data_IF_497820604618
#
_entry.id   IF_497820604618
#
_cell.length_a   1.000
_cell.length_b   1.000
_cell.length_c   1.000
_cell.angle_alpha   90.00
_cell.angle_beta   90.00
_cell.angle_gamma   90.00
#
_symmetry.space_group_name_H-M   'P 1'
#
loop_
_entity.id
_entity.type
_entity.pdbx_description
1 polymer ?
#
# COMPACT_ATOMS: atom_id res chain seq x y z
N UNK A 1 13.19 -10.33 -32.94
CA UNK A 1 13.24 -10.38 -31.07
C UNK A 1 12.54 -9.38 -30.20
N UNK A 2 12.92 -8.36 -30.67
CA UNK A 2 12.16 -7.07 -29.87
C UNK A 2 10.38 -6.73 -30.09
N UNK A 3 9.73 -7.32 -30.85
CA UNK A 3 8.31 -7.54 -30.81
C UNK A 3 7.80 -8.90 -30.25
N UNK A 4 8.20 -9.66 -29.76
CA UNK A 4 8.01 -11.28 -29.18
C UNK A 4 8.14 -10.60 -27.58
N UNK A 5 9.44 -9.59 -27.36
CA UNK A 5 9.57 -9.46 -25.63
C UNK A 5 8.35 -8.25 -25.81
N UNK A 6 8.35 -7.01 -26.74
CA UNK A 6 7.13 -6.47 -26.94
C UNK A 6 5.72 -6.79 -26.38
N UNK A 7 5.11 -8.18 -26.92
CA UNK A 7 4.09 -8.14 -26.85
C UNK A 7 3.86 -9.29 -25.12
N UNK A 8 5.09 -9.96 -24.47
CA UNK A 8 4.61 -10.25 -23.06
C UNK A 8 4.95 -9.07 -22.31
N UNK A 9 5.68 -7.61 -22.48
CA UNK A 9 5.08 -6.34 -21.92
C UNK A 9 3.76 -6.03 -21.56
N UNK A 10 3.65 -6.07 -22.71
CA UNK A 10 2.14 -5.46 -23.03
C UNK A 10 0.71 -6.59 -22.36
N UNK A 11 0.98 -7.60 -22.48
CA UNK A 11 0.34 -8.73 -21.90
C UNK A 11 0.34 -8.73 -20.08
N UNK A 12 1.95 -8.51 -20.01
CA UNK A 12 2.17 -8.79 -18.45
C UNK A 12 1.54 -7.15 -18.13
N UNK A 13 1.62 -6.06 -18.72
CA UNK A 13 1.01 -4.79 -18.12
C UNK A 13 -0.34 -4.76 -17.92
N UNK A 14 -1.15 -5.51 -18.91
CA UNK A 14 -2.17 -5.19 -19.26
C UNK A 14 -2.87 -6.27 -18.04
N UNK A 15 -2.41 -7.24 -17.30
CA UNK A 15 -2.76 -7.50 -16.20
C UNK A 15 -2.42 -6.85 -15.08
N UNK A 16 -1.08 -6.51 -15.24
CA UNK A 16 -1.02 -6.00 -13.86
C UNK A 16 -1.16 -4.46 -13.77
N UNK A 17 -1.87 -3.79 -14.75
CA UNK A 17 -1.96 -2.12 -14.47
C UNK A 17 -3.72 -2.26 -13.91
N UNK A 18 -5.02 -3.08 -13.94
CA UNK A 18 -5.86 -3.39 -13.24
C UNK A 18 -5.72 -3.94 -11.78
N UNK A 19 -4.84 -4.76 -11.80
CA UNK A 19 -4.79 -5.59 -10.16
C UNK A 19 -4.08 -4.02 -8.97
N UNK A 20 -2.87 -3.26 -9.63
CA UNK A 20 -2.27 -1.75 -8.84
C UNK A 20 -3.70 -0.68 -9.26
N UNK A 21 -3.84 -0.57 -9.93
CA UNK A 21 -5.52 -0.04 -9.88
C UNK A 21 -5.99 -0.33 -8.84
N UNK A 22 -6.45 -1.51 -8.44
CA UNK A 22 -7.80 -1.66 -7.66
C UNK A 22 -7.05 -1.77 -6.31
N UNK A 23 -5.74 -2.10 -6.42
CA UNK A 23 -4.65 -2.12 -4.79
C UNK A 23 -4.92 -0.38 -4.50
N UNK A 24 -4.39 0.55 -5.08
CA UNK A 24 -4.34 1.65 -5.21
C UNK A 24 -5.91 2.49 -4.49
N UNK A 25 -6.96 2.31 -5.13
CA UNK A 25 -8.53 2.69 -5.06
C UNK A 25 -8.62 1.90 -4.12
N UNK A 26 -8.48 0.99 -3.41
CA UNK A 26 -9.10 0.20 -2.29
C UNK A 26 -8.10 0.81 -1.00
N UNK A 27 -6.79 1.00 -1.08
CA UNK A 27 -6.26 1.91 -0.36
C UNK A 27 -6.54 3.41 -0.11
N UNK A 28 -7.13 4.17 -1.15
CA UNK A 28 -7.91 5.04 -0.66
C UNK A 28 -9.06 5.22 -0.47
N UNK A 29 -9.66 4.55 -0.45
CA UNK A 29 -10.84 3.97 0.01
C UNK A 29 -10.73 3.86 1.40
N UNK A 30 -10.34 2.36 1.62
CA UNK A 30 -9.77 2.44 3.50
C UNK A 30 -9.45 4.35 4.20
N UNK A 31 -8.67 5.17 3.38
CA UNK A 31 -8.29 6.26 4.15
C UNK A 31 -9.51 7.04 4.19
N UNK A 32 -10.59 7.28 2.93
CA UNK A 32 -11.51 7.75 2.90
C UNK A 32 -12.36 7.34 4.75
N UNK A 33 -12.45 6.08 4.31
CA UNK A 33 -13.59 5.29 5.45
C UNK A 33 -12.93 6.16 6.67
N UNK A 34 -11.99 5.50 7.06
CA UNK A 34 -10.83 6.04 8.40
C UNK A 34 -11.60 7.17 8.95
N UNK A 35 -10.76 8.33 7.83
CA UNK A 35 -11.38 9.85 8.09
C UNK A 35 -12.53 10.31 8.40
N UNK A 36 -13.61 9.50 7.71
CA UNK A 36 -15.18 9.75 7.83
C UNK A 36 -15.53 9.42 9.39
N UNK A 37 -14.64 8.07 9.39
CA UNK A 37 -15.74 7.73 10.81
C UNK A 37 -14.71 8.34 11.29
N UNK A 38 -13.44 8.88 11.82
CA UNK A 38 -13.05 9.40 12.90
C UNK A 38 -13.49 11.05 13.07
N UNK A 39 -14.04 11.74 11.64
CA UNK A 39 -14.48 12.77 11.72
C UNK A 39 -16.33 13.01 12.46
N UNK A 40 -16.83 11.68 12.41
CA UNK A 40 -18.28 11.44 12.35
C UNK A 40 -18.58 11.22 14.05
N UNK A 41 -17.58 10.45 14.43
CA UNK A 41 -17.54 10.25 15.95
C UNK A 41 -17.35 11.70 16.52
N UNK A 42 -16.22 12.34 16.21
CA UNK A 42 -16.04 13.28 17.12
C UNK A 42 -14.61 13.21 17.80
N UNK A 43 -13.72 12.60 16.93
CA UNK A 43 -12.35 11.45 17.37
C UNK A 43 -11.60 12.90 17.11
N UNK A 44 -11.57 13.66 16.13
CA UNK A 44 -10.95 14.99 15.24
C UNK A 44 -11.63 15.69 15.23
N UNK A 45 -11.49 16.67 15.76
CA UNK A 45 -12.01 18.40 14.82
C UNK A 45 -11.70 18.86 13.73
N UNK A 46 -10.51 18.35 13.27
CA UNK A 46 -9.82 18.91 11.91
C UNK A 46 -9.87 17.90 10.79
N UNK A 47 -10.65 18.04 9.66
CA UNK A 47 -10.18 17.04 8.71
C UNK A 47 -9.04 16.78 8.44
N UNK A 48 -8.37 17.60 8.30
CA UNK A 48 -6.56 17.62 7.96
C UNK A 48 -6.39 16.36 8.54
N UNK A 49 -6.05 16.51 10.16
CA UNK A 49 -6.04 15.58 11.19
C UNK A 49 -6.67 13.70 10.92
N UNK A 50 -7.89 14.17 10.89
CA UNK A 50 -8.41 13.11 10.46
C UNK A 50 -7.88 12.13 8.93
N UNK A 51 -7.53 12.85 7.92
CA UNK A 51 -7.06 12.18 7.02
C UNK A 51 -5.46 11.88 7.23
N UNK A 52 -4.94 12.79 7.76
CA UNK A 52 -3.36 12.39 8.13
C UNK A 52 -2.80 11.35 8.91
N UNK A 53 -4.16 10.70 9.62
CA UNK A 53 -3.92 9.82 11.14
C UNK A 53 -4.42 8.32 10.39
N UNK A 54 -5.06 7.79 9.39
CA UNK A 54 -5.07 7.01 8.76
C UNK A 54 -4.01 6.53 7.66
N UNK A 55 -3.17 7.46 7.32
CA UNK A 55 -2.08 7.69 6.18
C UNK A 55 -0.54 7.31 7.68
N UNK A 56 -0.85 7.62 8.16
CA UNK A 56 0.23 6.92 9.35
C UNK A 56 -0.17 6.17 10.20
N UNK A 57 -0.75 5.26 10.10
CA UNK A 57 -1.52 4.07 10.56
C UNK A 57 -0.70 2.96 9.58
N UNK A 58 -1.54 3.39 8.22
CA UNK A 58 -0.82 2.44 7.05
C UNK A 58 0.42 2.36 6.90
N UNK A 59 1.17 3.74 6.73
CA UNK A 59 2.59 3.50 6.54
C UNK A 59 3.42 2.77 7.76
N UNK A 60 3.19 2.77 9.19
CA UNK A 60 3.16 1.89 10.40
C UNK A 60 2.90 0.37 10.18
N UNK A 61 2.09 -0.12 9.47
CA UNK A 61 1.85 -1.29 9.34
C UNK A 61 2.45 -1.75 8.21
N UNK A 62 3.02 -1.17 7.00
CA UNK A 62 3.44 -0.98 5.96
C UNK A 62 5.53 -1.36 6.37
N UNK A 63 5.75 -0.46 7.61
CA UNK A 63 7.13 -0.47 7.79
C UNK A 63 6.87 -2.05 8.56
N UNK A 64 6.15 -2.43 9.71
CA UNK A 64 6.29 -3.55 10.21
C UNK A 64 6.31 -5.01 9.92
N UNK A 65 5.33 -4.60 8.21
CA UNK A 65 5.46 -6.35 7.82
C UNK A 65 6.47 -6.16 6.89
N UNK A 66 7.06 -4.81 5.83
CA UNK A 66 8.71 -4.86 5.31
C UNK A 66 9.34 -5.21 6.65
N UNK A 67 9.66 -5.01 8.10
CA UNK A 67 10.73 -5.18 8.40
C UNK A 67 10.55 -6.65 9.93
N UNK A 68 9.09 -7.11 9.17
CA UNK A 68 9.02 -8.62 9.64
C UNK A 68 9.49 -9.42 8.30
N UNK A 69 8.98 -9.24 7.05
CA UNK A 69 9.78 -9.85 5.59
C UNK A 69 11.45 -10.22 5.91
N UNK A 70 11.70 -8.43 5.83
CA UNK A 70 13.13 -8.51 5.82
C UNK A 70 14.19 -8.79 7.51
N UNK A 71 13.58 -8.90 8.27
CA UNK A 71 14.51 -9.36 9.02
C UNK A 71 14.65 -10.87 9.46
N UNK A 72 13.89 -11.90 9.20
CA UNK A 72 13.97 -13.51 8.75
C UNK A 72 14.87 -13.36 7.25
N UNK A 73 14.81 -12.49 6.12
CA UNK A 73 16.31 -12.30 5.49
C UNK A 73 17.36 -12.01 5.93
N UNK A 74 17.29 -11.27 6.65
CA UNK A 74 18.81 -10.82 7.33
C UNK A 74 19.46 -11.77 8.54
N UNK A 75 19.02 -12.82 8.70
CA UNK A 75 18.82 -13.51 9.87
C UNK A 75 19.20 -14.71 8.91
N UNK A 76 18.78 -15.18 7.94
CA UNK A 76 19.47 -16.46 6.71
C UNK A 76 20.20 -16.08 6.28
N UNK A 77 20.82 -15.16 6.14
CA UNK A 77 21.65 -14.73 4.68
C UNK A 77 22.82 -13.36 5.89
N UNK A 78 22.81 -13.48 6.82
CA UNK A 78 23.75 -13.30 7.91
C UNK A 78 24.59 -14.43 8.45
N UNK A 79 25.93 -14.59 7.49
CA UNK A 79 27.03 -15.30 7.62
C UNK A 79 27.45 -14.91 9.00
N UNK A 80 27.77 -15.92 10.30
CA UNK A 80 28.87 -15.88 11.17
C UNK A 80 30.26 -15.62 10.50
#
# INVERSE_FOLDING_TARGET
MADFFATIIDFVRGIIEPIFRFIFESILWVIIFFRDLLVQTGIVDSVITATVIPIVVLLGIFLVLVGWIWGPIRRTYGSD
#
